data_IF_679787071572
#
_entry.id   IF_679787071572
#
_cell.length_a   1.000
_cell.length_b   1.000
_cell.length_c   1.000
_cell.angle_alpha   90.00
_cell.angle_beta   90.00
_cell.angle_gamma   90.00
#
_symmetry.space_group_name_H-M   'P 1'
#
loop_
_entity.id
_entity.type
_entity.pdbx_description
1 polymer ?
#
# COMPACT_ATOMS: atom_id res chain seq x y z
N UNK A 1 -9.91 13.14 -6.35
CA UNK A 1 -9.84 13.37 -4.60
C UNK A 1 -9.93 12.06 -3.92
N UNK A 2 -8.84 11.42 -3.79
CA UNK A 2 -8.93 10.16 -3.09
C UNK A 2 -7.85 10.67 -2.00
N UNK A 3 -8.28 9.81 -0.65
CA UNK A 3 -8.16 10.11 0.68
C UNK A 3 -6.38 8.93 0.59
N UNK A 4 -6.03 9.91 0.66
CA UNK A 4 -3.97 9.63 0.64
C UNK A 4 -4.30 8.79 2.25
N UNK A 5 -4.64 7.70 2.31
CA UNK A 5 -4.28 6.54 3.51
C UNK A 5 -2.83 6.59 3.72
N UNK A 6 -2.41 7.82 4.51
CA UNK A 6 -1.06 8.42 4.98
C UNK A 6 -1.49 7.14 6.72
N UNK A 7 -0.61 6.59 6.22
CA UNK A 7 -0.85 5.58 7.30
C UNK A 7 -0.73 5.44 8.84
N UNK A 8 0.10 6.68 8.89
CA UNK A 8 0.25 6.99 10.45
C UNK A 8 -0.02 8.95 10.60
N UNK A 9 -0.83 9.88 9.71
CA UNK A 9 -1.02 10.74 10.16
C UNK A 9 -1.81 11.11 11.52
N UNK A 10 -3.15 10.47 11.69
CA UNK A 10 -3.56 10.74 12.98
C UNK A 10 -2.25 10.41 13.94
N UNK A 11 -1.82 9.28 14.11
CA UNK A 11 -0.93 9.11 15.19
C UNK A 11 0.15 10.06 15.28
N UNK A 12 0.66 10.76 14.73
CA UNK A 12 1.48 12.08 14.71
C UNK A 12 0.84 13.52 15.39
N UNK A 13 1.38 14.52 15.73
CA UNK A 13 1.22 15.56 16.11
C UNK A 13 1.38 17.02 15.41
N UNK A 14 0.18 17.86 15.59
CA UNK A 14 -0.03 18.69 14.25
C UNK A 14 1.49 19.43 13.84
N UNK A 15 2.03 19.30 14.48
CA UNK A 15 3.54 19.98 13.92
C UNK A 15 4.40 18.99 13.16
N UNK A 16 4.00 17.64 13.32
CA UNK A 16 4.40 16.89 12.68
C UNK A 16 3.47 16.59 11.02
N UNK A 17 2.46 16.30 11.61
CA UNK A 17 1.19 16.42 9.99
C UNK A 17 1.48 17.52 8.97
N UNK A 18 1.71 18.72 9.87
CA UNK A 18 2.20 20.03 9.04
C UNK A 18 3.40 19.89 7.72
N UNK A 19 4.75 19.80 9.14
CA UNK A 19 5.95 19.38 8.36
C UNK A 19 5.80 18.27 7.36
N UNK A 20 5.76 16.92 7.62
CA UNK A 20 5.12 15.85 6.37
C UNK A 20 4.33 16.88 5.17
N UNK A 21 3.21 17.20 5.58
CA UNK A 21 2.21 18.11 4.20
C UNK A 21 3.23 19.17 3.74
N UNK A 22 4.12 20.13 4.38
CA UNK A 22 5.13 20.61 3.48
C UNK A 22 6.22 20.37 2.69
N UNK A 23 6.92 18.85 3.56
CA UNK A 23 7.73 17.92 2.66
C UNK A 23 7.28 17.38 1.67
N UNK A 24 6.04 17.06 1.36
CA UNK A 24 5.35 16.61 0.50
C UNK A 24 4.94 17.74 -0.69
N UNK A 25 4.73 18.72 -0.32
CA UNK A 25 4.22 19.63 -1.04
C UNK A 25 5.22 20.12 -1.98
N UNK A 26 6.70 19.89 -1.55
CA UNK A 26 7.92 19.99 -1.89
C UNK A 26 8.10 19.16 -3.20
N UNK A 27 8.42 17.73 -2.48
CA UNK A 27 8.40 16.80 -3.07
C UNK A 27 7.63 16.65 -4.68
N UNK A 28 6.06 16.78 -4.46
CA UNK A 28 5.54 17.47 -5.88
C UNK A 28 5.75 18.03 -7.22
N UNK A 29 6.44 19.34 -6.25
CA UNK A 29 6.59 20.21 -7.20
C UNK A 29 7.56 19.85 -8.45
N UNK A 30 8.45 19.39 -7.40
CA UNK A 30 9.48 18.09 -8.54
C UNK A 30 9.29 17.33 -9.12
N UNK A 31 8.47 17.02 -9.16
CA UNK A 31 8.34 15.82 -10.35
C UNK A 31 7.06 15.67 -11.35
N UNK A 32 6.95 17.28 -11.39
CA UNK A 32 5.61 17.90 -12.77
C UNK A 32 4.48 16.60 -12.88
N UNK A 33 4.32 16.03 -12.24
CA UNK A 33 3.13 14.99 -12.07
C UNK A 33 2.00 15.87 -11.35
N UNK A 34 0.67 15.96 -11.62
CA UNK A 34 -0.43 16.04 -11.04
C UNK A 34 -1.01 14.76 -10.20
N UNK A 35 -1.06 14.97 -8.73
CA UNK A 35 -0.88 13.52 -7.82
C UNK A 35 -2.43 13.05 -7.77
N UNK A 36 -3.24 13.85 -8.16
CA UNK A 36 -4.36 13.42 -8.09
C UNK A 36 -5.03 12.23 -9.19
N UNK A 37 -3.69 11.42 -9.79
CA UNK A 37 -4.24 10.27 -10.21
C UNK A 37 -3.04 9.29 -9.73
N UNK A 38 -2.21 9.49 -9.18
CA UNK A 38 -0.74 8.61 -8.48
C UNK A 38 -0.89 8.25 -7.10
N UNK A 39 -1.36 7.57 -6.58
CA UNK A 39 -0.92 6.99 -5.00
C UNK A 39 0.91 6.83 -4.71
N UNK A 40 0.95 8.01 -4.08
CA UNK A 40 2.31 8.09 -3.66
C UNK A 40 3.12 7.02 -3.06
N UNK A 41 2.26 6.01 -1.95
CA UNK A 41 2.68 4.89 -1.92
C UNK A 41 3.46 3.90 -3.00
N UNK A 42 3.01 4.21 -3.74
CA UNK A 42 3.08 2.95 -4.89
C UNK A 42 3.98 3.80 -5.33
N UNK A 43 4.42 5.20 -5.57
CA UNK A 43 5.53 5.95 -6.21
C UNK A 43 7.14 5.52 -5.87
N UNK A 44 7.09 5.26 -4.27
CA UNK A 44 7.80 5.16 -3.61
C UNK A 44 8.56 3.64 -4.14
N UNK A 45 7.86 2.91 -4.68
CA UNK A 45 8.21 0.69 -5.19
C UNK A 45 9.54 1.38 -5.76
N UNK A 46 9.95 1.62 -6.63
CA UNK A 46 10.82 1.93 -7.95
C UNK A 46 11.98 2.13 -6.67
N UNK A 47 11.84 2.97 -5.63
CA UNK A 47 13.18 3.22 -4.83
C UNK A 47 13.50 1.79 -3.67
N UNK A 48 12.50 1.28 -3.64
CA UNK A 48 12.54 -0.16 -2.90
C UNK A 48 13.55 -1.28 -3.35
N UNK A 49 14.41 -1.83 -2.36
CA UNK A 49 14.57 -3.47 -2.88
C UNK A 49 13.30 -4.37 -2.83
N UNK A 50 13.38 -5.34 -3.71
CA UNK A 50 12.46 -5.94 -3.93
C UNK A 50 11.87 -6.70 -3.03
N UNK A 51 12.76 -7.23 -1.85
CA UNK A 51 12.06 -7.84 -0.20
C UNK A 51 11.31 -6.36 0.53
N UNK A 52 11.84 -5.17 0.63
CA UNK A 52 11.44 -3.87 1.12
C UNK A 52 9.79 -3.90 0.35
N UNK A 53 9.66 -3.75 -0.75
CA UNK A 53 8.85 -3.74 -1.95
C UNK A 53 7.41 -4.41 -1.50
N UNK A 54 8.08 -5.96 -1.37
CA UNK A 54 7.04 -6.75 -0.64
C UNK A 54 6.35 -6.96 0.16
N UNK A 55 7.38 -6.26 1.20
CA UNK A 55 6.31 -6.27 2.53
C UNK A 55 5.94 -4.66 2.90
N UNK A 56 5.82 -4.05 1.98
CA UNK A 56 5.51 -2.62 2.04
C UNK A 56 4.31 -2.94 1.56
N UNK A 57 3.80 -3.84 0.03
CA UNK A 57 2.87 -4.24 -0.24
C UNK A 57 1.59 -5.54 0.36
N UNK A 58 2.26 -6.47 1.10
CA UNK A 58 1.96 -7.37 2.03
C UNK A 58 1.09 -6.20 3.32
N UNK A 59 1.88 -5.26 3.75
CA UNK A 59 1.05 -4.74 4.92
C UNK A 59 0.06 -3.65 4.32
N UNK A 60 0.03 -3.17 2.97
CA UNK A 60 -0.80 -2.51 2.32
C UNK A 60 -2.11 -3.43 2.39
N UNK A 61 -1.78 -4.65 1.77
CA UNK A 61 -2.99 -5.65 1.57
C UNK A 61 -3.83 -6.03 2.90
N UNK A 62 -3.22 -6.35 4.09
CA UNK A 62 -3.59 -6.43 5.18
C UNK A 62 -4.87 -4.93 5.90
N UNK A 63 -3.97 -4.23 5.45
CA UNK A 63 -4.79 -2.94 5.37
C UNK A 63 -6.30 -3.04 5.01
N UNK A 64 -6.04 -3.35 3.82
CA UNK A 64 -7.66 -2.97 2.89
C UNK A 64 -8.11 -4.15 3.46
N UNK A 65 -7.79 -5.50 3.83
CA UNK A 65 -8.76 -6.53 4.03
C UNK A 65 -9.11 -5.89 5.60
N UNK A 66 -8.58 -5.68 6.50
CA UNK A 66 -9.16 -4.98 7.13
C UNK A 66 -10.26 -3.38 7.62
N UNK A 67 -9.86 -3.06 6.32
CA UNK A 67 -10.66 -1.55 6.23
C UNK A 67 -12.45 -2.48 5.45
N UNK A 68 -12.15 -3.80 4.57
CA UNK A 68 -13.39 -3.84 4.00
C UNK A 68 -14.26 -5.12 4.88
N UNK A 69 -13.27 -5.66 6.06
CA UNK A 69 -14.41 -6.44 6.98
C UNK A 69 -14.91 -5.23 7.85
N UNK A 70 -14.19 -4.26 8.44
CA UNK A 70 -15.19 -3.07 8.83
C UNK A 70 -16.02 -2.91 8.18
N UNK A 71 -16.14 -2.34 6.87
CA UNK A 71 -16.92 -2.26 6.40
C UNK A 71 -18.49 -2.77 6.22
N UNK A 72 -17.98 -4.22 6.39
CA UNK A 72 -18.76 -5.57 6.36
C UNK A 72 -20.19 -5.15 7.64
N UNK A 73 -19.23 -4.96 8.74
CA UNK A 73 -20.49 -5.11 9.52
C UNK A 73 -22.04 -4.24 9.70
N UNK A 74 -22.84 -4.99 9.58
CA UNK A 74 -24.13 -4.32 9.48
C UNK A 74 -24.24 -3.64 11.20
N UNK A 75 -24.93 -2.17 10.33
CA UNK A 75 -25.15 -2.11 11.38
C UNK A 75 -26.56 -2.60 12.01
N UNK A 76 -27.24 -3.77 12.98
CA UNK A 76 -28.13 -4.24 13.17
C UNK A 76 -28.94 -3.44 13.79
N UNK A 77 -28.96 -2.33 14.49
CA UNK A 77 -29.48 -1.23 14.60
C UNK A 77 -29.79 0.21 14.31
N UNK A 78 -29.39 0.44 12.97
CA UNK A 78 -29.28 1.56 12.50
C UNK A 78 -30.94 1.77 11.45
N UNK A 79 -31.39 3.14 11.57
CA UNK A 79 -32.33 3.61 11.11
C UNK A 79 -32.31 3.57 10.15
N UNK A 80 -33.18 3.51 8.71
CA UNK A 80 -33.04 3.93 7.42
C UNK A 80 -31.48 4.35 6.48
N UNK A 81 -30.58 3.91 6.50
CA UNK A 81 -29.39 4.19 6.30
C UNK A 81 -29.44 5.50 5.18
N UNK A 82 -29.09 6.75 5.40
CA UNK A 82 -29.24 7.66 4.59
C UNK A 82 -28.46 7.57 3.30
N UNK A 83 -29.03 7.46 2.00
CA UNK A 83 -28.89 7.34 0.45
C UNK A 83 -27.80 7.36 0.03
N UNK A 84 -27.30 8.80 0.94
CA UNK A 84 -25.99 9.25 0.71
C UNK A 84 -24.87 8.46 0.86
N UNK A 85 -25.22 8.00 2.40
CA UNK A 85 -24.16 7.32 2.99
C UNK A 85 -23.63 5.61 2.31
N UNK A 86 -24.68 5.12 2.09
CA UNK A 86 -25.17 4.33 1.63
C UNK A 86 -24.24 4.23 -0.27
N UNK A 87 -24.35 5.22 -0.73
CA UNK A 87 -23.58 5.69 -2.32
C UNK A 87 -22.14 5.64 -1.73
N UNK A 88 -21.54 6.57 -0.41
CA UNK A 88 -20.42 6.64 -0.26
C UNK A 88 -19.64 5.64 0.62
N UNK A 89 -20.25 4.64 0.94
CA UNK A 89 -19.81 3.44 1.47
C UNK A 89 -19.62 2.21 0.34
N UNK A 90 -20.86 2.08 -0.53
CA UNK A 90 -20.71 1.58 -1.87
C UNK A 90 -19.44 1.96 -2.70
N UNK A 91 -19.33 3.17 -3.12
CA UNK A 91 -18.09 3.40 -3.57
C UNK A 91 -16.85 3.17 -2.93
N UNK A 92 -16.30 3.37 -1.43
CA UNK A 92 -15.37 2.77 -1.11
C UNK A 92 -15.09 1.78 -1.23
N UNK A 93 -16.09 0.90 -0.90
CA UNK A 93 -15.89 -0.59 -0.82
C UNK A 93 -15.67 -1.02 -2.58
N UNK A 94 -16.40 -0.34 -3.50
CA UNK A 94 -15.71 -0.81 -5.09
C UNK A 94 -14.32 -0.49 -4.92
N UNK A 95 -14.01 0.50 -4.33
CA UNK A 95 -12.07 1.22 -4.43
C UNK A 95 -11.34 0.04 -3.57
N UNK A 96 -11.46 -0.58 -2.28
CA UNK A 96 -10.88 -1.32 -1.78
C UNK A 96 -10.80 -2.76 -2.22
N UNK A 97 -11.68 -3.02 -2.76
CA UNK A 97 -12.11 -3.97 -3.69
C UNK A 97 -11.40 -4.74 -4.64
N UNK A 98 -11.17 -2.97 -5.19
CA UNK A 98 -10.06 -3.05 -6.87
C UNK A 98 -8.83 -2.92 -6.12
N UNK A 99 -8.53 -2.50 -5.15
CA UNK A 99 -7.54 -2.13 -4.61
C UNK A 99 -6.63 -3.66 -4.38
N UNK A 100 -7.49 -4.42 -3.22
CA UNK A 100 -7.03 -5.88 -2.76
C UNK A 100 -6.58 -6.53 -4.19
N UNK A 101 -7.68 -6.70 -5.09
CA UNK A 101 -7.37 -7.30 -6.62
C UNK A 101 -6.02 -6.94 -6.95
N UNK A 102 -5.73 -5.96 -7.13
CA UNK A 102 -4.78 -5.55 -7.60
C UNK A 102 -2.92 -5.47 -6.85
N UNK A 103 -3.44 -5.29 -4.92
CA UNK A 103 -2.34 -6.12 -4.59
C UNK A 103 -2.07 -7.39 -4.68
N UNK A 104 -2.81 -8.87 -4.68
CA UNK A 104 -2.76 -10.09 -4.89
C UNK A 104 -2.26 -9.98 -5.78
N UNK A 105 -2.19 -9.33 -6.86
CA UNK A 105 -1.82 -9.69 -8.49
C UNK A 105 0.03 -9.12 -8.18
N UNK A 106 0.30 -8.04 -7.64
CA UNK A 106 1.56 -7.22 -7.84
C UNK A 106 2.27 -8.51 -6.69
N UNK A 107 1.99 -8.40 -5.63
CA UNK A 107 2.67 -9.22 -4.38
C UNK A 107 2.80 -11.14 -4.73
N UNK A 108 2.23 -11.22 -5.82
CA UNK A 108 2.60 -12.64 -6.40
C UNK A 108 3.29 -11.99 -7.42
N UNK A 109 3.59 -11.23 -8.54
CA UNK A 109 4.51 -11.22 -9.22
C UNK A 109 5.89 -10.79 -8.77
N UNK A 110 5.74 -10.01 -7.50
CA UNK A 110 7.06 -9.68 -7.21
C UNK A 110 7.44 -11.40 -6.60
N UNK A 111 6.98 -12.52 -5.47
CA UNK A 111 7.55 -13.30 -5.01
C UNK A 111 8.27 -14.05 -6.01
N UNK A 112 7.43 -14.29 -7.36
CA UNK A 112 8.14 -15.24 -8.47
C UNK A 112 9.55 -14.32 -8.86
N UNK A 113 9.35 -13.58 -9.01
CA UNK A 113 10.62 -12.54 -9.54
C UNK A 113 12.20 -12.83 -8.45
N UNK A 114 11.45 -12.54 -7.13
CA UNK A 114 12.31 -13.25 -5.40
C UNK A 114 13.02 -14.73 -5.94
N UNK A 115 11.86 -15.35 -6.34
CA UNK A 115 12.21 -16.85 -6.49
C UNK A 115 13.12 -17.13 -7.52
N UNK A 116 13.06 -16.84 -8.51
CA UNK A 116 14.18 -16.21 -9.80
C UNK A 116 15.33 -15.96 -9.40
N UNK A 117 15.37 -15.12 -8.82
CA UNK A 117 16.96 -14.39 -8.08
C UNK A 117 17.82 -15.43 -7.33
N UNK A 118 16.83 -16.19 -6.57
CA UNK A 118 17.84 -16.90 -5.65
C UNK A 118 18.56 -18.04 -6.23
N UNK A 119 17.81 -18.66 -7.35
CA UNK A 119 17.76 -19.75 -8.32
C UNK A 119 19.07 -19.80 -8.85
N UNK A 120 19.94 -18.23 -9.20
CA UNK A 120 20.71 -17.64 -9.78
C UNK A 120 22.28 -17.52 -9.22
N UNK A 121 22.14 -17.68 -7.96
CA UNK A 121 23.44 -17.60 -7.30
C UNK A 121 24.08 -18.99 -7.68
N UNK A 122 25.28 -18.93 -8.22
CA UNK A 122 26.76 -20.07 -7.86
C UNK A 122 26.93 -20.53 -6.53
N UNK A 123 26.29 -21.54 -6.31
CA UNK A 123 27.19 -22.31 -5.21
C UNK A 123 28.87 -22.29 -5.68
N UNK A 124 29.42 -21.35 -4.32
CA UNK A 124 30.66 -21.23 -4.50
C UNK A 124 31.29 -22.40 -3.54
N UNK A 125 31.42 -23.56 -4.10
CA UNK A 125 31.64 -25.15 -3.37
C UNK A 125 33.30 -24.58 -3.13
N UNK A 126 32.80 -24.69 -1.94
CA UNK A 126 34.12 -24.35 -0.52
C UNK A 126 34.58 -25.74 -1.06
N UNK A 127 36.02 -25.75 -2.03
CA UNK A 127 36.37 -26.74 -2.20
C UNK A 127 37.72 -26.50 -0.97
N UNK A 128 37.64 -27.99 -0.74
CA UNK A 128 38.69 -28.43 0.63
C UNK A 128 39.94 -28.16 0.64
N UNK A 129 40.59 -27.57 1.35
CA UNK A 129 42.26 -27.45 1.76
C UNK A 129 42.70 -28.09 3.50
N UNK A 130 42.35 -29.59 3.32
CA UNK A 130 43.38 -30.50 4.09
C UNK A 130 44.75 -29.81 4.12
N UNK A 131 45.21 -29.56 5.34
CA UNK A 131 46.77 -29.85 5.73
C UNK A 131 46.38 -30.23 6.95
#
# INVERSE_FOLDING_TARGET
>A
MWQIICLCLPAVTRSEQQRFFTLFREALRAYGRELTEMDLSLFFLHTLSLPEALTVLEERLRLVVRSLEQMRQPAEDEPVQDIKQWMIDGHLRALLEAEHTWLIQAITRLQMQLLDQDLDQPMIASHSHTQ
#
